data_IF_292171462769
#
_entry.id   IF_292171462769
#
_cell.length_a   1.000
_cell.length_b   1.000
_cell.length_c   1.000
_cell.angle_alpha   90.00
_cell.angle_beta   90.00
_cell.angle_gamma   90.00
#
_symmetry.space_group_name_H-M   'P 1'
#
loop_
_entity.id
_entity.type
_entity.pdbx_description
1 polymer ?
#
# COMPACT_ATOMS: atom_id res chain seq x y z
N UNK A 1 -2.73 -11.05 -27.27
CA UNK A 1 -3.34 -9.64 -26.92
C UNK A 1 -2.14 -9.20 -25.65
N UNK A 2 -2.09 -8.41 -25.48
CA UNK A 2 -1.27 -8.07 -23.90
C UNK A 2 -2.20 -7.16 -23.36
N UNK A 3 -2.44 -7.61 -22.17
CA UNK A 3 -3.18 -6.57 -21.19
C UNK A 3 -2.50 -6.12 -19.86
N UNK A 4 -2.12 -4.85 -20.06
CA UNK A 4 -1.41 -3.95 -18.87
C UNK A 4 -1.76 -3.77 -18.22
N UNK A 5 -1.26 -4.06 -16.86
CA UNK A 5 -1.37 -3.26 -15.53
C UNK A 5 -0.70 -2.80 -14.96
N UNK A 6 -1.19 -1.92 -13.84
CA UNK A 6 -0.29 -0.77 -12.92
C UNK A 6 0.58 -1.95 -11.90
N UNK A 7 1.52 -1.76 -11.44
CA UNK A 7 2.16 -2.91 -10.91
C UNK A 7 2.31 -4.04 -10.76
N UNK A 8 1.81 -5.03 -10.03
CA UNK A 8 1.66 -6.52 -10.46
C UNK A 8 -0.09 -6.99 -10.64
N UNK A 9 0.24 -8.22 -11.75
CA UNK A 9 -1.05 -8.33 -12.11
C UNK A 9 -1.64 -9.25 -11.35
N UNK A 10 -1.32 -10.23 -10.29
CA UNK A 10 -1.48 -10.56 -8.91
C UNK A 10 -1.86 -9.95 -7.96
N UNK A 11 -1.56 -9.11 -7.84
CA UNK A 11 -1.74 -8.47 -6.56
C UNK A 11 -2.43 -7.27 -6.96
N UNK A 12 -4.06 -7.20 -6.01
CA UNK A 12 -4.99 -5.84 -6.71
C UNK A 12 -5.59 -5.28 -7.88
N UNK A 13 -4.99 -6.18 -9.17
CA UNK A 13 -5.42 -5.50 -10.45
C UNK A 13 -6.70 -6.24 -11.12
N UNK A 14 -6.99 -5.35 -11.69
CA UNK A 14 -8.58 -5.99 -11.95
C UNK A 14 -8.17 -6.98 -13.53
N UNK A 15 -7.33 -7.21 -13.71
CA UNK A 15 -6.93 -8.54 -14.35
C UNK A 15 -6.98 -9.60 -14.13
N UNK A 16 -7.16 -10.13 -13.21
CA UNK A 16 -7.68 -11.27 -12.43
C UNK A 16 -9.37 -11.68 -12.84
N UNK A 17 -9.93 -10.57 -12.78
CA UNK A 17 -11.36 -11.01 -13.36
C UNK A 17 -11.03 -11.68 -14.65
N UNK A 18 -10.46 -10.57 -15.76
CA UNK A 18 -10.99 -11.86 -16.82
C UNK A 18 -9.82 -12.96 -17.36
N UNK A 19 -8.84 -12.82 -16.27
CA UNK A 19 -8.37 -14.04 -16.59
C UNK A 19 -8.77 -15.35 -16.05
N UNK A 20 -9.39 -15.52 -14.98
CA UNK A 20 -10.48 -16.00 -14.73
C UNK A 20 -11.43 -16.25 -15.27
N UNK A 21 -11.73 -15.74 -16.46
CA UNK A 21 -13.04 -16.07 -17.72
C UNK A 21 -12.02 -16.80 -18.64
N UNK A 22 -11.27 -16.35 -18.87
CA UNK A 22 -10.55 -17.18 -20.27
C UNK A 22 -9.67 -18.10 -19.85
N UNK A 23 -8.88 -18.15 -18.77
CA UNK A 23 -8.19 -19.44 -18.35
C UNK A 23 -8.65 -20.81 -18.82
N UNK A 24 -7.94 -21.52 -19.59
CA UNK A 24 -8.81 -22.86 -20.32
C UNK A 24 -9.19 -22.52 -21.39
N UNK A 25 -9.84 -21.47 -21.88
CA UNK A 25 -10.53 -21.13 -22.85
C UNK A 25 -9.00 -20.81 -24.88
N UNK A 26 -8.18 -19.90 -23.55
CA UNK A 26 -6.91 -19.89 -24.74
C UNK A 26 -5.55 -20.28 -23.76
N UNK A 27 -4.54 -20.02 -24.28
CA UNK A 27 -3.15 -19.95 -23.80
C UNK A 27 -3.25 -18.84 -23.18
N UNK A 28 -2.58 -18.65 -21.80
CA UNK A 28 -2.66 -17.74 -20.86
C UNK A 28 -1.25 -17.90 -20.02
N UNK A 29 -0.19 -16.68 -20.52
CA UNK A 29 0.75 -16.39 -19.75
C UNK A 29 0.69 -14.77 -18.79
N UNK A 30 1.33 -15.06 -17.71
CA UNK A 30 1.63 -13.48 -16.70
C UNK A 30 2.48 -13.67 -16.30
N UNK A 31 3.25 -12.50 -16.85
CA UNK A 31 4.24 -11.67 -16.84
C UNK A 31 4.37 -10.77 -15.60
N UNK A 32 5.37 -11.32 -14.66
CA UNK A 32 4.51 -10.45 -12.73
C UNK A 32 5.68 -8.90 -13.14
N UNK A 33 5.03 -8.40 -12.11
CA UNK A 33 5.45 -6.71 -12.22
C UNK A 33 6.02 -6.61 -10.86
N UNK A 34 6.82 -5.31 -10.99
CA UNK A 34 6.94 -4.78 -9.34
C UNK A 34 5.54 -4.14 -8.73
N UNK A 35 5.29 -4.51 -7.48
CA UNK A 35 4.67 -4.22 -6.47
C UNK A 35 4.37 -2.74 -6.20
N UNK A 36 3.26 -1.98 -5.83
CA UNK A 36 3.77 -0.48 -5.61
C UNK A 36 4.66 0.06 -4.48
N UNK A 37 4.23 -0.96 -3.33
CA UNK A 37 4.57 -1.09 -2.19
C UNK A 37 5.89 -1.52 -1.86
N UNK A 38 6.77 -2.13 -3.14
CA UNK A 38 8.01 -2.75 -2.84
C UNK A 38 9.14 -1.88 -3.63
N UNK A 39 8.08 -0.99 -4.85
CA UNK A 39 8.63 0.24 -5.19
C UNK A 39 8.97 1.54 -4.26
N UNK A 40 8.03 1.71 -3.51
CA UNK A 40 7.91 2.59 -2.50
C UNK A 40 8.88 2.42 -1.41
N UNK A 41 8.76 1.10 -0.69
CA UNK A 41 9.68 0.34 0.30
C UNK A 41 11.81 0.80 -0.42
N UNK A 42 11.80 0.62 -1.52
CA UNK A 42 12.78 0.81 -2.31
C UNK A 42 13.68 2.29 -2.08
N UNK A 43 12.39 2.58 -2.87
CA UNK A 43 12.95 3.94 -3.32
C UNK A 43 13.11 5.09 -2.15
N UNK A 44 12.54 5.06 -1.17
CA UNK A 44 12.63 5.78 -0.02
C UNK A 44 13.34 5.03 1.31
N UNK A 45 14.55 4.01 0.74
CA UNK A 45 15.27 3.19 1.51
C UNK A 45 14.51 2.97 3.05
N UNK A 46 12.79 2.19 2.88
CA UNK A 46 11.92 2.09 4.08
C UNK A 46 11.86 0.80 4.43
N UNK A 47 12.52 0.40 5.12
CA UNK A 47 12.89 -1.28 5.31
C UNK A 47 11.54 -2.08 6.27
N UNK A 48 10.69 -2.12 5.17
CA UNK A 48 9.25 -2.68 5.65
C UNK A 48 9.13 -3.73 6.42
N UNK A 49 9.88 -4.88 6.24
CA UNK A 49 9.74 -6.01 6.90
C UNK A 49 11.11 -6.43 6.86
N UNK A 50 11.55 -7.15 7.67
CA UNK A 50 13.47 -8.02 8.34
C UNK A 50 12.60 -8.85 8.94
N UNK A 51 13.67 -10.18 9.41
CA UNK A 51 13.99 -11.15 9.72
C UNK A 51 12.31 -12.53 9.53
N UNK A 52 12.05 -12.72 11.01
CA UNK A 52 11.18 -13.20 11.31
C UNK A 52 9.44 -12.52 10.98
N UNK A 53 9.40 -11.13 10.80
CA UNK A 53 8.45 -10.56 10.79
C UNK A 53 7.57 -11.22 10.10
N UNK A 54 6.33 -10.96 10.14
CA UNK A 54 4.90 -11.05 8.64
C UNK A 54 4.72 -10.00 8.36
N UNK A 55 4.48 -9.62 6.90
CA UNK A 55 4.20 -8.87 6.30
C UNK A 55 2.25 -9.04 5.66
N UNK A 56 1.71 -7.65 5.86
CA UNK A 56 0.49 -7.98 6.11
C UNK A 56 0.10 -6.70 4.89
N UNK A 57 -0.60 -7.18 3.86
CA UNK A 57 -0.96 -5.96 2.46
C UNK A 57 -2.44 -5.98 3.15
N UNK A 58 -2.88 -5.12 2.44
CA UNK A 58 -4.54 -4.74 3.26
C UNK A 58 -5.05 -3.60 2.30
N UNK A 59 -6.25 -3.67 1.52
CA UNK A 59 -6.87 -2.29 1.14
C UNK A 59 -7.48 -2.01 2.10
N UNK A 60 -7.48 -0.60 2.46
CA UNK A 60 -8.19 0.23 3.13
C UNK A 60 -9.83 0.46 2.73
N UNK A 61 -10.25 -0.33 2.34
CA UNK A 61 -11.66 -0.64 1.70
C UNK A 61 -12.24 -1.71 2.60
N UNK A 62 -11.45 -2.62 3.08
CA UNK A 62 -11.46 -3.96 3.69
C UNK A 62 -12.71 -3.18 5.06
N UNK A 63 -13.29 -4.39 5.72
CA UNK A 63 -13.99 -3.82 7.04
C UNK A 63 -12.96 -3.04 7.91
N UNK A 64 -13.24 -2.09 8.72
CA UNK A 64 -12.17 -1.55 9.48
C UNK A 64 -11.78 -2.44 11.03
N UNK A 65 -12.75 -3.17 11.77
CA UNK A 65 -12.15 -3.88 12.58
C UNK A 65 -11.04 -4.90 12.17
N UNK A 66 -11.19 -5.06 11.15
CA UNK A 66 -10.18 -6.26 10.53
C UNK A 66 -8.67 -5.03 10.34
N UNK A 67 -8.80 -4.06 9.56
CA UNK A 67 -7.52 -2.93 9.59
C UNK A 67 -7.03 -2.44 10.93
N UNK A 68 -8.14 -2.17 11.99
CA UNK A 68 -7.65 -2.41 13.77
C UNK A 68 -7.06 -3.17 14.10
N UNK A 69 -7.15 -4.54 14.01
CA UNK A 69 -6.76 -5.97 14.04
C UNK A 69 -5.42 -5.89 13.21
N UNK A 70 -5.51 -5.32 12.24
CA UNK A 70 -4.09 -5.88 11.49
C UNK A 70 -3.15 -4.28 12.16
N UNK A 71 -3.20 -3.46 12.29
CA UNK A 71 -2.55 -2.41 13.01
C UNK A 71 -1.90 -2.62 14.32
N UNK A 72 -2.95 -3.39 15.55
CA UNK A 72 -2.51 -3.83 16.55
C UNK A 72 -1.54 -4.99 16.65
N UNK A 73 -2.16 -6.32 15.75
CA UNK A 73 -0.73 -7.35 15.86
C UNK A 73 0.07 -7.37 15.11
N UNK A 74 0.48 -6.50 13.96
CA UNK A 74 1.59 -7.24 12.74
C UNK A 74 2.18 -5.75 13.20
N UNK A 75 3.64 -5.78 13.32
CA UNK A 75 4.99 -4.54 12.58
C UNK A 75 4.68 -4.18 11.21
N UNK A 76 4.63 -5.26 10.67
CA UNK A 76 5.21 -4.67 9.21
C UNK A 76 3.63 -4.88 8.30
N UNK A 77 3.11 -3.87 7.76
CA UNK A 77 1.59 -3.04 7.32
C UNK A 77 1.92 -2.44 6.08
N UNK A 78 1.11 -2.95 4.91
CA UNK A 78 0.87 -1.97 3.88
C UNK A 78 -0.70 -1.76 3.85
N UNK A 79 -1.11 -0.20 3.51
CA UNK A 79 -2.40 -0.18 3.47
C UNK A 79 -2.35 0.58 2.15
N UNK A 80 -3.18 0.08 1.12
CA UNK A 80 -3.25 0.52 -0.07
C UNK A 80 -4.70 0.75 -0.19
N UNK A 81 -4.71 1.51 -1.08
CA UNK A 81 -5.99 2.44 -1.75
C UNK A 81 -6.29 3.62 -0.36
N UNK A 82 -5.47 4.04 0.15
CA UNK A 82 -5.76 5.36 1.36
C UNK A 82 -7.05 6.00 1.37
N UNK A 83 -6.74 7.00 -0.15
CA UNK A 83 -7.40 8.20 -0.46
C UNK A 83 -8.75 7.66 -0.40
N UNK A 84 -9.79 6.25 -0.36
CA UNK A 84 -11.04 6.60 0.18
C UNK A 84 -11.35 6.88 1.55
N UNK A 85 -10.35 6.42 2.71
CA UNK A 85 -10.22 6.48 3.78
C UNK A 85 -9.56 7.24 4.80
N UNK A 86 -8.65 8.13 4.03
CA UNK A 86 -7.39 8.71 4.44
C UNK A 86 -7.04 9.34 5.79
N UNK A 87 -8.76 10.10 6.25
CA UNK A 87 -8.81 10.78 7.83
C UNK A 87 -9.01 9.77 8.63
N UNK A 88 -9.30 9.00 8.47
CA UNK A 88 -9.78 7.43 9.44
C UNK A 88 -8.64 7.07 9.60
N UNK A 89 -7.79 6.42 8.33
CA UNK A 89 -6.36 5.70 8.31
C UNK A 89 -5.13 6.55 9.38
N UNK A 90 -5.54 7.95 9.14
CA UNK A 90 -4.49 8.73 9.76
C UNK A 90 -4.44 8.85 11.25
N UNK A 91 -5.93 8.80 11.71
CA UNK A 91 -6.64 8.47 13.52
C UNK A 91 -6.53 7.52 13.80
N UNK A 92 -6.63 6.53 12.82
CA UNK A 92 -6.30 4.88 14.06
C UNK A 92 -4.73 4.82 14.23
N UNK A 93 -3.54 5.17 13.20
CA UNK A 93 -2.18 5.84 13.62
C UNK A 93 -1.90 6.57 14.43
N UNK A 94 -2.37 7.21 14.47
CA UNK A 94 -2.44 8.43 15.54
C UNK A 94 -2.90 7.87 17.24
N UNK A 95 -3.91 6.92 16.79
CA UNK A 95 -4.64 6.28 18.58
C UNK A 95 -3.04 5.25 18.60
N UNK A 96 -2.74 4.61 17.97
CA UNK A 96 -1.87 3.46 18.36
C UNK A 96 -0.55 4.17 18.22
N UNK A 97 -0.13 5.55 18.22
CA UNK A 97 0.88 6.12 18.08
C UNK A 97 2.10 5.26 17.09
N UNK A 98 1.30 5.01 15.80
CA UNK A 98 2.23 4.76 14.21
C UNK A 98 2.67 6.01 13.90
N UNK A 99 2.24 7.32 13.43
CA UNK A 99 2.43 8.20 12.77
C UNK A 99 4.13 8.65 12.31
N UNK A 100 5.04 8.06 13.49
CA UNK A 100 5.90 8.28 13.34
C UNK A 100 7.22 6.89 12.65
N UNK A 101 5.95 6.20 12.49
CA UNK A 101 6.16 4.23 11.77
C UNK A 101 5.87 4.57 10.85
N UNK A 102 5.70 5.34 9.82
CA UNK A 102 4.81 5.00 8.40
C UNK A 102 5.08 5.87 7.38
N UNK A 103 4.99 6.00 6.22
CA UNK A 103 4.95 6.75 5.28
C UNK A 103 4.13 6.72 4.19
N UNK A 104 3.70 7.36 3.64
CA UNK A 104 2.50 7.88 2.75
C UNK A 104 3.34 8.16 1.61
N UNK A 105 2.98 7.59 0.15
CA UNK A 105 3.56 7.86 -0.84
C UNK A 105 2.48 7.65 -1.86
N UNK A 106 2.02 8.98 -2.76
CA UNK A 106 1.46 9.12 -3.51
C UNK A 106 2.00 9.09 -5.37
N UNK A 107 1.00 8.40 -6.30
CA UNK A 107 1.86 7.99 -7.21
C UNK A 107 3.36 7.47 -7.61
N UNK A 108 3.59 6.78 -6.75
CA UNK A 108 5.16 6.13 -7.26
C UNK A 108 5.48 6.16 -8.21
N UNK A 109 6.88 5.97 -8.45
CA UNK A 109 7.19 6.24 -9.84
C UNK A 109 6.79 6.41 -11.04
N UNK A 110 5.82 8.06 -10.89
CA UNK A 110 5.52 8.90 -11.63
C UNK A 110 6.45 10.02 -11.61
N UNK A 111 6.01 10.69 -12.50
CA UNK A 111 6.34 12.71 -12.65
C UNK A 111 5.81 13.54 -11.07
N UNK A 112 4.30 13.15 -10.99
CA UNK A 112 3.87 13.46 -9.92
C UNK A 112 4.47 12.70 -8.47
N UNK A 113 4.69 11.84 -8.21
CA UNK A 113 5.51 11.44 -6.90
C UNK A 113 5.39 12.30 -5.86
N UNK A 114 4.67 12.09 -4.64
CA UNK A 114 4.86 12.97 -3.31
C UNK A 114 4.84 11.86 -1.82
N UNK A 115 5.88 12.43 -1.64
CA UNK A 115 6.48 11.40 -0.20
C UNK A 115 5.85 12.39 0.76
N UNK A 116 5.51 12.17 2.13
CA UNK A 116 5.18 12.28 3.17
C UNK A 116 5.36 11.49 4.68
N UNK A 117 5.98 11.87 5.45
CA UNK A 117 6.72 11.62 6.37
C UNK A 117 6.21 12.31 7.49
N UNK A 118 5.70 13.21 7.55
CA UNK A 118 4.81 14.07 8.38
C UNK A 118 3.73 13.25 7.91
N UNK A 119 2.87 12.53 8.44
CA UNK A 119 0.77 12.25 8.03
C UNK A 119 0.30 13.49 9.03
N UNK A 120 0.65 14.68 9.77
CA UNK A 120 -0.02 15.39 10.47
C UNK A 120 0.13 16.53 9.68
N UNK A 121 0.71 16.60 9.08
CA UNK A 121 0.90 17.81 7.70
C UNK A 121 -0.87 18.26 7.79
N UNK A 122 -1.02 19.50 7.63
CA UNK A 122 -2.08 20.20 7.57
C UNK A 122 -2.38 20.10 5.53
N UNK A 123 -3.77 20.35 5.25
CA UNK A 123 -4.06 19.67 4.03
C UNK A 123 -3.18 18.41 3.53
N UNK A 124 -2.82 17.55 4.02
CA UNK A 124 -2.63 16.52 3.23
C UNK A 124 -3.36 15.28 2.42
N UNK A 125 -4.93 15.44 3.11
CA UNK A 125 -5.66 15.02 2.19
C UNK A 125 -6.08 15.49 0.84
N UNK A 126 -5.50 16.81 0.61
CA UNK A 126 -5.73 18.17 -0.47
C UNK A 126 -5.12 17.10 -1.63
N UNK A 127 -4.06 16.83 -1.30
CA UNK A 127 -2.49 15.86 -1.86
C UNK A 127 -2.84 14.81 -2.14
N UNK A 128 -3.70 14.10 -1.60
CA UNK A 128 -3.80 12.49 -1.90
C UNK A 128 -4.48 12.04 -3.10
N UNK A 129 -3.63 11.05 -4.23
CA UNK A 129 -3.83 10.87 -5.20
C UNK A 129 -4.74 8.88 -5.34
N UNK A 130 -5.74 8.75 -6.34
CA UNK A 130 -6.18 7.83 -6.30
C UNK A 130 -4.64 6.00 -5.94
N UNK A 131 -3.50 6.96 -6.12
CA UNK A 131 -2.66 5.67 -6.12
C UNK A 131 -1.56 6.01 -4.92
N UNK A 132 -2.28 6.16 -3.80
CA UNK A 132 -2.13 6.36 -2.18
C UNK A 132 -1.86 5.29 -1.64
N UNK A 133 -0.26 4.87 -1.04
CA UNK A 133 -0.27 3.89 0.07
C UNK A 133 0.27 3.92 1.41
N UNK A 134 0.42 3.82 2.18
CA UNK A 134 0.51 3.51 3.06
C UNK A 134 1.99 2.65 3.67
N UNK A 135 2.85 2.70 3.97
CA UNK A 135 3.84 1.67 4.80
C UNK A 135 4.14 1.50 5.95
N UNK A 136 3.96 0.85 7.04
CA UNK A 136 3.94 0.93 8.07
C UNK A 136 5.13 -0.09 8.68
N UNK A 137 6.10 0.57 9.69
CA UNK A 137 6.95 -0.72 10.41
C UNK A 137 6.95 0.06 11.75
N UNK A 138 6.71 -0.41 12.85
CA UNK A 138 6.51 -0.72 14.13
C UNK A 138 8.46 -0.55 14.56
N UNK A 139 8.96 -1.02 13.98
CA UNK A 139 10.19 -1.05 14.60
C UNK A 139 11.22 -0.08 13.64
N UNK A 140 10.92 0.66 12.72
CA UNK A 140 11.37 1.42 11.98
C UNK A 140 10.88 3.19 12.59
N UNK A 141 11.40 3.88 13.06
CA UNK A 141 10.62 5.19 13.57
C UNK A 141 11.59 6.39 12.13
N UNK A 142 10.58 7.13 11.58
CA UNK A 142 11.46 7.74 10.52
C UNK A 142 11.89 9.06 11.40
N UNK A 143 13.08 9.74 11.26
CA UNK A 143 13.60 10.76 11.83
C UNK A 143 13.71 11.82 10.85
#
# INVERSE_FOLDING_TARGET
VGFVTLGDPMIYSTYVYIMKRILGEVEVETIPGISSFSNIASNQNFPLVMDKEALVVIPCTMEDDKIEYALQNYNSIVLMKVYKNFKEIIKKLEKYDLIEHAILVSNSSQESENVFTDLKEAHLEDKISYFSTILVNKDNKIK
#
